data_IF_715323767282
#
_entry.id   IF_715323767282
#
_cell.length_a   1.000
_cell.length_b   1.000
_cell.length_c   1.000
_cell.angle_alpha   90.00
_cell.angle_beta   90.00
_cell.angle_gamma   90.00
#
_symmetry.space_group_name_H-M   'P 1'
#
loop_
_entity.id
_entity.type
_entity.pdbx_description
1 polymer ?
#
# COMPACT_ATOMS: atom_id res chain seq x y z
N UNK A 1 -74.41 -39.14 -18.94
CA UNK A 1 -73.49 -39.22 -18.46
C UNK A 1 -71.96 -38.75 -18.54
N UNK A 2 -72.19 -36.96 -18.46
CA UNK A 2 -71.13 -35.99 -19.01
C UNK A 2 -69.77 -36.62 -18.65
N UNK A 3 -68.46 -36.97 -18.95
CA UNK A 3 -67.11 -36.70 -18.06
C UNK A 3 -66.71 -35.66 -18.38
N UNK A 4 -65.73 -34.97 -17.18
CA UNK A 4 -65.05 -33.65 -17.47
C UNK A 4 -63.92 -33.82 -18.07
N UNK A 5 -63.81 -33.06 -18.97
CA UNK A 5 -62.69 -32.82 -19.91
C UNK A 5 -61.45 -32.60 -19.15
N UNK A 6 -60.56 -33.25 -18.94
CA UNK A 6 -59.03 -32.73 -18.29
C UNK A 6 -58.57 -31.91 -19.16
N UNK A 7 -58.28 -30.91 -18.44
CA UNK A 7 -57.78 -29.16 -19.46
C UNK A 7 -56.14 -29.49 -19.21
N UNK A 8 -55.75 -30.31 -19.99
CA UNK A 8 -53.90 -30.31 -20.20
C UNK A 8 -53.42 -29.00 -19.87
N UNK A 9 -53.26 -28.94 -18.73
CA UNK A 9 -51.89 -27.41 -18.45
C UNK A 9 -50.62 -27.91 -19.28
N UNK A 10 -51.08 -27.32 -20.23
CA UNK A 10 -49.58 -27.10 -21.04
C UNK A 10 -47.96 -26.85 -20.52
N UNK A 11 -46.86 -27.56 -20.72
CA UNK A 11 -46.15 -27.24 -20.18
C UNK A 11 -44.67 -26.09 -21.01
N UNK A 12 -45.66 -25.11 -21.47
CA UNK A 12 -45.32 -24.11 -22.52
C UNK A 12 -44.47 -23.10 -21.22
N UNK A 13 -45.81 -23.07 -19.62
CA UNK A 13 -44.78 -21.88 -18.85
C UNK A 13 -43.01 -22.01 -18.23
N UNK A 14 -43.28 -23.73 -18.23
CA UNK A 14 -41.44 -24.01 -17.99
C UNK A 14 -40.67 -23.50 -19.17
N UNK A 15 -41.11 -23.38 -20.17
CA UNK A 15 -39.62 -22.94 -21.36
C UNK A 15 -39.44 -20.99 -21.10
N UNK A 16 -40.89 -20.19 -20.76
CA UNK A 16 -40.54 -19.17 -20.61
C UNK A 16 -39.80 -18.49 -19.63
N UNK A 17 -39.91 -19.14 -18.33
CA UNK A 17 -39.00 -19.26 -17.22
C UNK A 17 -37.77 -19.45 -17.09
N UNK A 18 -37.44 -20.31 -18.21
CA UNK A 18 -35.92 -20.87 -18.32
C UNK A 18 -35.29 -19.26 -19.36
N UNK A 19 -35.64 -18.90 -20.06
CA UNK A 19 -35.32 -18.48 -20.85
C UNK A 19 -35.41 -16.74 -20.03
N UNK A 20 -36.44 -16.38 -18.83
CA UNK A 20 -36.09 -15.19 -17.66
C UNK A 20 -34.75 -15.30 -17.20
N UNK A 21 -34.79 -16.71 -16.88
CA UNK A 21 -33.77 -17.04 -16.40
C UNK A 21 -32.42 -17.00 -16.96
N UNK A 22 -32.09 -16.99 -17.99
CA UNK A 22 -31.16 -17.50 -18.93
C UNK A 22 -30.46 -15.76 -19.14
N UNK A 23 -31.60 -15.13 -19.21
CA UNK A 23 -31.21 -13.38 -19.67
C UNK A 23 -30.78 -12.93 -17.80
N UNK A 24 -31.37 -13.48 -17.00
CA UNK A 24 -31.26 -12.48 -15.59
C UNK A 24 -29.97 -12.82 -15.14
N UNK A 25 -29.94 -14.00 -15.44
CA UNK A 25 -28.47 -14.26 -14.52
C UNK A 25 -27.32 -13.87 -14.80
N UNK A 26 -26.86 -13.81 -15.87
CA UNK A 26 -25.53 -13.08 -16.42
C UNK A 26 -25.04 -11.98 -15.65
N UNK A 27 -26.83 -11.05 -15.31
CA UNK A 27 -26.84 -9.86 -14.91
C UNK A 27 -26.40 -9.39 -13.62
N UNK A 28 -26.89 -10.96 -12.92
CA UNK A 28 -26.68 -11.01 -11.42
C UNK A 28 -25.58 -11.90 -11.39
N UNK A 29 -25.10 -12.39 -11.59
CA UNK A 29 -23.35 -12.97 -11.77
C UNK A 29 -22.07 -11.74 -12.25
N UNK A 30 -22.81 -11.01 -13.22
CA UNK A 30 -21.73 -9.80 -13.08
C UNK A 30 -21.99 -8.67 -11.45
N UNK A 31 -22.72 -8.65 -11.47
CA UNK A 31 -23.11 -8.08 -9.91
C UNK A 31 -22.88 -8.60 -8.88
N UNK A 32 -22.38 -9.89 -8.47
CA UNK A 32 -21.96 -10.83 -7.63
C UNK A 32 -20.86 -10.39 -7.68
N UNK A 33 -19.55 -11.11 -8.93
CA UNK A 33 -18.28 -10.84 -9.14
C UNK A 33 -17.99 -9.63 -8.96
N UNK A 34 -18.80 -8.18 -9.34
CA UNK A 34 -18.46 -6.75 -9.07
C UNK A 34 -18.16 -6.76 -7.53
N UNK A 35 -19.09 -6.97 -6.74
CA UNK A 35 -19.60 -6.86 -4.83
C UNK A 35 -17.75 -7.51 -4.91
N UNK A 36 -17.62 -9.06 -5.30
CA UNK A 36 -16.55 -9.17 -4.43
C UNK A 36 -15.17 -9.05 -4.51
N UNK A 37 -15.36 -8.39 -6.24
CA UNK A 37 -13.66 -7.51 -6.53
C UNK A 37 -13.34 -6.20 -5.82
N UNK A 38 -14.61 -5.06 -5.60
CA UNK A 38 -14.52 -4.28 -4.93
C UNK A 38 -14.43 -4.44 -3.25
N UNK A 39 -14.74 -6.18 -3.04
CA UNK A 39 -14.61 -6.35 -1.32
C UNK A 39 -13.14 -6.50 -1.32
N UNK A 40 -12.55 -7.32 -2.36
CA UNK A 40 -11.31 -7.18 -2.38
C UNK A 40 -10.20 -6.20 -2.26
N UNK A 41 -10.65 -5.30 -3.05
CA UNK A 41 -10.16 -4.44 -3.52
C UNK A 41 -9.78 -3.33 -2.29
N UNK A 42 -11.46 -3.53 -1.09
CA UNK A 42 -11.96 -2.29 0.02
C UNK A 42 -10.90 -2.95 1.02
N UNK A 43 -10.70 -4.46 1.15
CA UNK A 43 -9.76 -5.01 2.08
C UNK A 43 -8.33 -4.42 2.22
N UNK A 44 -7.55 -4.43 0.58
CA UNK A 44 -6.40 -4.20 0.07
C UNK A 44 -5.55 -2.97 0.63
N UNK A 45 -6.86 -2.05 0.28
CA UNK A 45 -6.27 -0.58 0.38
C UNK A 45 -6.61 -0.69 2.69
N UNK A 46 -7.36 -0.79 3.13
CA UNK A 46 -7.38 -0.92 4.69
C UNK A 46 -6.16 -1.55 5.27
N UNK A 47 -5.65 -2.47 4.69
CA UNK A 47 -4.51 -3.15 4.99
C UNK A 47 -3.52 -2.32 5.28
N UNK A 48 -2.69 -1.31 4.01
CA UNK A 48 -1.71 -0.71 3.19
C UNK A 48 -2.21 0.54 3.98
N UNK A 49 -3.57 0.99 4.36
CA UNK A 49 -3.49 2.18 5.34
C UNK A 49 -3.07 1.98 6.41
N UNK A 50 -3.32 0.78 7.51
CA UNK A 50 -2.90 0.48 8.66
C UNK A 50 -1.30 0.50 8.72
N UNK A 51 -0.48 -0.41 7.92
CA UNK A 51 0.55 -0.69 7.71
C UNK A 51 0.83 0.71 7.15
N UNK A 52 0.49 1.62 6.34
CA UNK A 52 1.46 3.16 6.51
C UNK A 52 1.68 3.63 7.79
N UNK A 53 0.06 3.53 8.14
CA UNK A 53 0.06 4.28 9.67
C UNK A 53 1.01 3.60 10.98
N UNK A 54 0.89 2.96 10.92
CA UNK A 54 2.42 1.58 11.77
C UNK A 54 3.44 2.25 11.77
N UNK A 55 3.93 2.23 9.82
CA UNK A 55 5.23 2.53 9.85
C UNK A 55 5.40 3.97 9.92
N UNK A 56 4.71 5.01 9.29
CA UNK A 56 4.41 6.41 10.13
C UNK A 56 5.12 6.87 11.54
N UNK A 57 4.53 5.64 12.75
CA UNK A 57 4.53 6.15 13.88
C UNK A 57 5.78 5.23 14.20
N UNK A 58 6.17 4.40 13.70
CA UNK A 58 7.85 3.87 14.05
C UNK A 58 9.05 4.88 13.43
N UNK A 59 8.54 5.07 12.25
CA UNK A 59 9.33 5.89 11.25
C UNK A 59 9.44 7.28 12.68
N UNK A 60 8.37 8.29 12.93
CA UNK A 60 8.48 8.94 14.06
C UNK A 60 9.21 8.99 15.13
N UNK A 61 8.91 7.62 15.61
CA UNK A 61 9.20 7.17 16.86
C UNK A 61 11.18 7.22 17.12
N UNK A 62 11.29 6.14 16.10
CA UNK A 62 12.82 6.11 16.20
C UNK A 62 13.48 7.22 15.16
N UNK A 63 13.22 8.34 14.76
CA UNK A 63 13.79 9.55 14.70
C UNK A 63 15.25 9.71 13.81
N UNK A 64 16.17 9.77 14.73
CA UNK A 64 17.45 9.77 14.43
C UNK A 64 18.22 8.07 14.19
N UNK A 65 17.37 7.33 14.66
CA UNK A 65 18.29 5.98 14.79
C UNK A 65 18.65 5.44 13.72
N UNK A 66 19.95 4.74 13.57
CA UNK A 66 20.32 4.22 12.05
C UNK A 66 19.18 3.03 11.54
N UNK A 67 18.85 2.49 12.36
CA UNK A 67 17.56 1.33 12.04
C UNK A 67 16.12 1.75 12.02
N UNK A 68 16.08 3.32 12.15
CA UNK A 68 14.36 3.96 11.78
C UNK A 68 13.74 3.12 10.69
N UNK A 69 14.80 3.22 9.05
CA UNK A 69 14.23 2.91 7.89
C UNK A 69 13.99 1.14 7.89
N UNK A 70 14.89 0.46 8.27
CA UNK A 70 14.35 -1.01 8.78
C UNK A 70 13.32 -1.11 9.36
N UNK A 71 13.30 -0.68 10.75
CA UNK A 71 12.24 -1.02 11.60
C UNK A 71 10.63 -0.52 10.81
N UNK A 72 11.12 0.38 10.24
CA UNK A 72 9.70 0.99 9.40
C UNK A 72 9.47 -0.45 8.51
N UNK A 73 10.23 -0.91 7.16
CA UNK A 73 10.04 -1.99 6.52
C UNK A 73 9.50 -3.12 7.18
N UNK A 74 10.22 -3.36 8.30
CA UNK A 74 10.03 -4.63 9.09
C UNK A 74 8.52 -4.12 9.78
N UNK A 75 8.16 -3.53 9.70
CA UNK A 75 6.13 -2.96 10.17
C UNK A 75 5.85 -3.46 9.05
N UNK A 76 6.01 -2.88 7.70
CA UNK A 76 5.33 -2.95 6.58
C UNK A 76 4.95 -4.34 6.39
N UNK A 77 6.33 -4.86 6.61
CA UNK A 77 6.59 -6.58 6.09
C UNK A 77 5.55 -7.55 6.77
N UNK A 78 5.48 -7.19 8.55
CA UNK A 78 4.57 -7.85 9.56
C UNK A 78 3.35 -7.64 9.14
N UNK A 79 2.83 -6.02 8.72
CA UNK A 79 1.43 -5.77 8.79
C UNK A 79 1.15 -6.54 7.28
N UNK A 80 1.85 -6.59 6.45
CA UNK A 80 1.19 -7.04 5.02
C UNK A 80 1.32 -8.68 4.46
N UNK A 81 2.48 -8.88 5.23
CA UNK A 81 2.26 -10.72 5.28
C UNK A 81 0.87 -11.30 5.39
N UNK A 82 0.30 -10.79 6.18
CA UNK A 82 -1.24 -11.40 6.61
C UNK A 82 -2.18 -11.85 5.57
N UNK A 83 -1.67 -11.20 4.43
CA UNK A 83 -3.17 -11.15 3.70
C UNK A 83 -2.83 -11.26 2.09
N UNK A 84 -1.57 -11.46 1.55
CA UNK A 84 -1.53 -11.52 0.18
C UNK A 84 -0.01 -12.09 -0.17
N UNK A 85 0.96 -11.93 1.17
CA UNK A 85 2.48 -11.94 0.40
C UNK A 85 2.64 -10.48 0.41
N UNK A 86 4.10 -10.07 0.52
CA UNK A 86 4.71 -8.79 0.42
C UNK A 86 4.34 -8.68 -1.75
N UNK A 87 3.91 -9.10 -2.40
CA UNK A 87 3.83 -9.16 -3.65
C UNK A 87 3.10 -8.48 -4.53
N UNK A 88 2.80 -7.66 -3.58
CA UNK A 88 1.26 -6.40 -3.81
C UNK A 88 2.13 -4.95 -3.37
N UNK A 89 3.44 -5.31 -2.98
CA UNK A 89 4.10 -3.72 -2.49
C UNK A 89 4.86 -3.94 -3.30
N UNK A 90 5.62 -2.67 -3.84
CA UNK A 90 6.46 -2.30 -5.16
C UNK A 90 7.90 -1.95 -4.22
N UNK A 91 7.39 -0.20 -3.88
CA UNK A 91 8.00 0.45 -2.99
C UNK A 91 7.43 1.01 -2.01
N UNK A 92 8.36 1.63 -1.26
CA UNK A 92 8.07 2.51 0.81
C UNK A 92 8.98 3.98 0.04
N UNK A 93 8.53 4.47 0.11
CA UNK A 93 9.01 6.39 0.06
C UNK A 93 9.23 6.54 1.89
N UNK A 94 10.23 6.23 2.55
CA UNK A 94 9.95 7.42 3.68
C UNK A 94 10.64 8.97 3.65
N UNK A 95 10.71 10.06 3.58
CA UNK A 95 10.63 11.20 3.39
C UNK A 95 10.50 12.92 4.71
N UNK A 96 11.19 13.65 4.53
CA UNK A 96 10.89 14.10 5.13
C UNK A 96 9.82 15.24 4.31
N UNK A 97 8.55 15.98 5.49
CA UNK A 97 7.32 16.62 4.66
C UNK A 97 7.76 18.31 4.73
N UNK A 98 7.23 19.02 4.39
CA UNK A 98 7.52 20.54 4.39
C UNK A 98 6.69 21.43 5.23
N UNK A 99 5.62 20.22 6.14
CA UNK A 99 5.01 20.63 7.35
C UNK A 99 3.38 20.82 6.42
N UNK A 100 3.22 20.60 5.75
CA UNK A 100 1.79 20.93 5.00
C UNK A 100 1.60 19.39 4.38
N UNK A 101 2.43 18.25 4.41
CA UNK A 101 2.08 16.89 3.94
C UNK A 101 2.36 16.96 2.72
N UNK A 102 3.18 17.23 1.90
CA UNK A 102 3.88 17.15 0.81
C UNK A 102 5.52 17.19 1.17
N UNK A 103 5.89 16.02 0.12
CA UNK A 103 7.73 15.98 0.47
C UNK A 103 8.68 17.05 -0.01
N UNK A 104 9.35 17.10 1.30
CA UNK A 104 10.68 18.22 0.43
C UNK A 104 11.44 17.81 -0.69
N UNK A 105 11.84 18.53 -1.41
CA UNK A 105 12.44 18.01 -2.70
C UNK A 105 12.52 17.09 -3.52
N UNK A 106 11.90 16.23 -4.56
CA UNK A 106 12.43 15.45 -5.52
C UNK A 106 12.01 14.31 -4.99
N UNK A 107 11.53 13.62 -3.86
CA UNK A 107 11.01 12.14 -2.96
C UNK A 107 9.96 11.89 -4.45
N UNK A 108 9.20 12.57 -5.09
CA UNK A 108 7.99 11.74 -6.44
C UNK A 108 9.24 10.89 -7.58
N UNK A 109 10.39 11.02 -7.46
CA UNK A 109 10.65 10.12 -8.19
C UNK A 109 12.20 9.02 -7.63
N UNK A 110 11.99 8.15 -7.37
CA UNK A 110 13.36 7.67 -6.23
C UNK A 110 14.50 7.44 -7.45
N UNK A 111 14.51 6.97 -8.75
CA UNK A 111 15.46 7.42 -9.52
C UNK A 111 15.99 8.54 -9.96
N UNK A 112 15.54 9.62 -9.76
CA UNK A 112 16.38 10.90 -9.51
C UNK A 112 17.21 11.95 -8.14
N UNK A 113 16.80 10.03 -7.12
CA UNK A 113 17.97 10.66 -6.12
C UNK A 113 17.33 12.35 -5.25
N UNK A 114 16.20 12.21 -4.68
CA UNK A 114 15.75 13.46 -3.61
C UNK A 114 16.59 13.24 -2.60
N UNK A 115 16.98 14.28 -1.70
CA UNK A 115 17.86 14.46 -0.81
C UNK A 115 17.51 14.34 0.55
N UNK A 116 16.22 14.51 0.23
CA UNK A 116 15.11 14.36 1.75
C UNK A 116 14.07 12.83 1.59
N UNK A 117 14.34 12.08 1.18
CA UNK A 117 13.99 10.67 1.17
C UNK A 117 14.65 9.82 1.08
N UNK A 118 14.18 8.37 1.47
CA UNK A 118 15.00 7.12 1.35
C UNK A 118 13.89 6.46 0.92
N UNK A 119 14.04 6.14 -0.50
CA UNK A 119 13.25 5.25 -1.16
C UNK A 119 13.15 3.20 -1.35
N UNK A 120 12.72 2.47 -1.02
CA UNK A 120 13.16 1.31 -1.08
C UNK A 120 11.93 0.72 -1.81
N UNK A 121 12.98 -0.46 -3.09
CA UNK A 121 11.68 -1.12 -3.02
C UNK A 121 11.94 -2.98 -2.96
N UNK A 122 10.82 -3.77 -3.05
CA UNK A 122 10.63 -4.66 -2.15
C UNK A 122 11.27 -5.81 -3.77
N UNK A 123 12.27 -6.75 -3.24
CA UNK A 123 12.37 -7.63 -4.35
C UNK A 123 12.71 -9.13 -3.51
N UNK A 124 11.69 -9.95 -3.43
CA UNK A 124 11.91 -11.17 -2.93
C UNK A 124 12.93 -11.70 -3.28
N UNK A 125 13.02 -13.11 -2.47
CA UNK A 125 14.29 -13.69 -2.57
C UNK A 125 15.63 -13.73 -3.06
N UNK A 126 16.10 -12.22 -2.09
CA UNK A 126 17.64 -11.77 -2.25
C UNK A 126 17.88 -12.49 -1.13
N UNK A 127 19.37 -12.55 -0.77
CA UNK A 127 19.97 -13.47 0.69
C UNK A 127 19.95 -12.38 1.23
N UNK A 128 19.21 -12.33 2.39
CA UNK A 128 19.36 -11.71 3.85
C UNK A 128 17.57 -10.85 4.27
N UNK A 129 17.95 -9.52 2.96
CA UNK A 129 16.85 -8.58 3.45
C UNK A 129 16.29 -7.74 2.26
N UNK A 130 14.73 -8.40 2.31
CA UNK A 130 14.43 -8.62 0.80
C UNK A 130 13.95 -6.67 0.41
N UNK A 131 14.68 -5.52 0.93
CA UNK A 131 14.64 -4.33 0.72
C UNK A 131 15.70 -3.70 0.22
N UNK A 132 15.88 -2.83 -1.19
CA UNK A 132 16.62 -1.83 -1.82
C UNK A 132 16.70 -0.81 -2.16
N UNK A 133 17.27 0.31 -1.55
CA UNK A 133 17.68 1.97 -1.24
C UNK A 133 17.94 1.71 -3.25
N UNK A 134 16.77 3.00 -3.35
CA UNK A 134 16.31 3.69 -4.70
C UNK A 134 17.72 4.69 -4.61
N UNK A 135 18.18 4.92 -5.71
CA UNK A 135 18.40 5.34 -7.19
C UNK A 135 19.77 3.95 -6.48
N UNK A 136 20.23 3.80 -5.72
CA UNK A 136 21.66 3.03 -6.04
C UNK A 136 21.03 1.81 -4.98
N UNK A 137 21.58 0.70 -5.94
CA UNK A 137 21.39 -0.70 -5.42
C UNK A 137 22.84 -0.73 -4.68
N UNK A 138 23.79 -0.22 -4.29
CA UNK A 138 24.52 -0.51 -3.53
C UNK A 138 23.60 -0.81 -1.79
N UNK A 139 23.24 -2.18 -2.04
CA UNK A 139 22.85 -2.87 -0.73
C UNK A 139 23.85 -3.03 0.49
N UNK A 140 23.38 -2.30 1.42
CA UNK A 140 23.71 -2.40 3.15
C UNK A 140 23.32 -3.44 3.78
N UNK A 141 24.14 -3.87 4.79
CA UNK A 141 23.90 -4.82 5.97
C UNK A 141 22.86 -4.37 6.71
N UNK A 142 21.56 -4.65 6.85
CA UNK A 142 20.59 -4.18 7.98
C UNK A 142 21.51 -3.95 9.32
N UNK A 143 21.43 -3.44 10.37
CA UNK A 143 19.94 -2.46 9.90
C UNK A 143 20.09 -1.29 9.62
N UNK A 144 21.59 -0.93 9.37
CA UNK A 144 21.34 0.53 8.17
C UNK A 144 21.46 0.11 7.03
N UNK A 145 20.28 0.99 6.01
CA UNK A 145 19.81 0.46 4.79
C UNK A 145 20.38 1.38 4.04
N UNK A 146 21.61 3.13 4.52
CA UNK A 146 22.07 3.80 4.31
C UNK A 146 20.80 4.74 3.36
N UNK A 147 20.85 5.36 2.39
CA UNK A 147 19.56 6.54 1.61
C UNK A 147 20.36 7.99 1.29
N UNK A 148 19.53 8.72 0.90
CA UNK A 148 19.86 10.04 0.89
C UNK A 148 19.24 10.78 1.67
N UNK A 149 18.36 10.45 2.56
CA UNK A 149 18.02 11.06 3.44
C UNK A 149 18.47 10.26 5.17
N UNK A 150 19.48 10.98 5.51
CA UNK A 150 20.32 10.78 6.99
C UNK A 150 19.73 10.77 7.78
N UNK A 151 21.06 10.47 9.37
CA UNK A 151 19.68 9.94 10.23
C UNK A 151 20.51 11.58 11.75
N UNK A 152 20.88 11.91 10.89
CA UNK A 152 21.38 13.33 12.10
C UNK A 152 20.06 14.35 12.27
N UNK A 153 19.82 15.13 13.60
CA UNK A 153 19.53 15.64 13.83
C UNK A 153 19.28 17.05 13.06
N UNK A 154 19.70 17.11 12.57
CA UNK A 154 19.72 18.31 11.11
C UNK A 154 19.33 17.76 10.06
N UNK A 155 19.40 16.44 9.96
CA UNK A 155 18.07 16.13 8.40
C UNK A 155 17.32 15.59 8.97
N UNK A 156 16.59 15.01 10.15
CA UNK A 156 15.13 14.23 10.70
C UNK A 156 14.35 15.83 11.55
N UNK A 157 15.52 16.44 11.33
CA UNK A 157 14.52 17.77 12.70
C UNK A 157 13.85 17.02 14.01
N UNK A 158 14.51 16.18 14.62
CA UNK A 158 13.90 15.74 15.91
C UNK A 158 14.04 16.62 17.28
N UNK A 159 14.80 17.84 16.84
CA UNK A 159 14.91 18.53 18.42
C UNK A 159 14.13 19.88 18.39
N UNK A 160 13.00 20.09 19.66
CA UNK A 160 12.31 20.92 19.35
C UNK A 160 13.00 22.08 19.73
N UNK A 161 12.76 22.78 18.80
CA UNK A 161 13.41 24.68 18.58
C UNK A 161 12.05 25.68 18.29
N UNK A 162 12.41 26.88 17.55
CA UNK A 162 11.57 27.82 17.04
C UNK A 162 10.10 27.06 16.13
N UNK A 163 11.08 26.65 14.91
CA UNK A 163 10.55 26.20 13.88
C UNK A 163 9.54 24.93 14.50
N UNK A 164 9.78 24.14 15.16
CA UNK A 164 9.11 22.96 15.88
C UNK A 164 9.64 21.65 15.59
N UNK A 165 9.54 20.57 15.47
CA UNK A 165 9.52 19.51 15.23
C UNK A 165 9.05 18.87 14.13
N UNK A 166 10.61 18.33 13.26
CA UNK A 166 10.13 17.74 11.65
C UNK A 166 9.17 16.77 11.41
N UNK A 167 8.67 16.79 10.58
CA UNK A 167 7.39 16.07 10.09
C UNK A 167 8.12 14.86 8.99
N UNK A 168 7.80 13.48 8.88
CA UNK A 168 8.28 12.52 8.34
C UNK A 168 6.83 12.06 7.62
N UNK A 169 6.98 11.66 6.64
CA UNK A 169 6.21 10.92 5.65
C UNK A 169 6.32 9.62 5.44
N UNK A 170 5.50 8.60 5.34
CA UNK A 170 5.80 6.85 4.76
C UNK A 170 4.71 6.71 3.85
N UNK A 171 5.01 6.45 2.43
CA UNK A 171 4.31 6.08 1.54
C UNK A 171 4.96 4.79 0.82
N UNK A 172 3.60 3.66 0.90
CA UNK A 172 3.67 2.48 0.56
C UNK A 172 2.86 2.45 -1.38
N UNK A 173 3.45 2.22 -2.12
CA UNK A 173 3.18 1.95 -3.33
C UNK A 173 3.01 0.64 -3.57
N UNK A 174 1.23 0.38 -3.99
CA UNK A 174 1.38 -1.20 -4.49
C UNK A 174 0.67 -1.24 -5.40
N UNK A 175 0.68 -2.78 -6.05
CA UNK A 175 -0.09 -2.97 -7.30
C UNK A 175 -1.41 -3.42 -6.59
N UNK A 176 -2.77 -3.99 -7.59
CA UNK A 176 -3.53 -4.67 -7.33
C UNK A 176 -4.01 -5.71 -8.50
N UNK A 177 -4.04 -6.97 -8.36
CA UNK A 177 -4.47 -7.54 -9.26
C UNK A 177 -5.86 -8.39 -9.64
N UNK A 178 -7.16 -8.20 -10.20
CA UNK A 178 -8.09 -8.14 -10.66
C UNK A 178 -8.14 -9.86 -10.10
N UNK A 179 -9.05 -10.40 -9.52
CA UNK A 179 -9.23 -11.48 -9.73
C UNK A 179 -10.11 -12.35 -10.69
N UNK A 180 -10.93 -12.25 -11.01
CA UNK A 180 -11.78 -12.43 -11.77
C UNK A 180 -11.52 -11.53 -13.48
N UNK A 181 -10.97 -11.26 -13.51
CA UNK A 181 -10.18 -10.47 -15.12
C UNK A 181 -11.40 -9.53 -15.68
N UNK A 182 -12.67 -9.71 -15.57
CA UNK A 182 -13.69 -8.28 -15.84
C UNK A 182 -13.71 -7.38 -15.78
N UNK A 183 -12.66 -6.87 -14.73
CA UNK A 183 -12.51 -5.27 -14.91
C UNK A 183 -11.99 -5.18 -16.52
N UNK A 184 -12.03 -4.04 -17.33
CA UNK A 184 -11.28 -3.89 -18.57
C UNK A 184 -9.94 -3.40 -18.18
N UNK A 185 -9.73 -2.60 -16.81
CA UNK A 185 -8.55 -2.07 -16.56
C UNK A 185 -7.10 -2.63 -16.31
N UNK A 186 -7.38 -4.07 -16.89
CA UNK A 186 -6.32 -4.64 -16.55
C UNK A 186 -5.56 -4.58 -15.32
N UNK A 187 -5.11 -5.22 -14.83
CA UNK A 187 -4.25 -5.24 -13.53
C UNK A 187 -3.73 -3.86 -13.49
N UNK A 188 -3.48 -2.93 -11.98
CA UNK A 188 -3.24 -1.83 -11.85
C UNK A 188 -1.81 -1.90 -11.64
N UNK A 189 -1.05 -2.12 -12.81
CA UNK A 189 0.61 -2.98 -13.47
C UNK A 189 1.33 -1.36 -12.28
N UNK A 190 1.79 -1.50 -11.64
CA UNK A 190 2.96 -0.62 -10.98
C UNK A 190 4.27 -0.71 -11.69
N UNK A 191 4.40 -0.56 -13.22
CA UNK A 191 5.05 -1.10 -14.33
C UNK A 191 6.37 0.23 -14.05
N UNK A 192 5.64 1.45 -13.52
CA UNK A 192 6.53 2.66 -13.42
C UNK A 192 6.53 3.29 -12.04
N UNK A 193 6.61 2.84 -11.40
CA UNK A 193 6.38 3.26 -9.59
C UNK A 193 7.46 4.56 -9.74
N UNK A 194 6.75 5.67 -9.20
CA UNK A 194 5.29 6.02 -8.52
C UNK A 194 4.06 5.93 -9.23
N UNK A 195 4.52 6.55 -10.41
CA UNK A 195 3.42 7.04 -11.58
C UNK A 195 1.83 6.29 -11.83
N UNK A 196 2.13 5.04 -11.75
CA UNK A 196 1.19 4.18 -12.20
C UNK A 196 0.87 2.98 -10.67
N UNK A 197 1.52 3.18 -9.99
CA UNK A 197 0.82 2.32 -8.82
C UNK A 197 0.03 3.32 -7.93
N UNK A 198 -0.96 2.25 -7.09
CA UNK A 198 -2.02 3.00 -6.03
C UNK A 198 -1.15 2.94 -4.92
N UNK A 199 -1.17 4.25 -3.85
CA UNK A 199 -0.73 4.53 -3.22
C UNK A 199 -1.18 4.74 -1.86
N UNK A 200 -0.72 4.89 -0.20
CA UNK A 200 -1.00 5.37 0.85
C UNK A 200 -0.36 6.19 1.46
N UNK A 201 -0.60 7.05 2.09
CA UNK A 201 0.61 7.85 2.32
C UNK A 201 0.26 8.26 4.15
N UNK A 202 1.33 8.13 5.08
CA UNK A 202 0.68 8.56 6.59
C UNK A 202 1.71 9.39 7.10
N UNK A 203 1.43 10.45 7.70
CA UNK A 203 2.18 11.62 8.13
C UNK A 203 2.03 12.06 9.49
N UNK A 204 3.31 12.12 9.92
CA UNK A 204 3.63 11.50 11.34
C UNK A 204 4.82 13.34 12.02
N UNK A 205 4.88 13.59 12.64
CA UNK A 205 5.43 14.23 13.64
C UNK A 205 6.32 13.87 14.42
N UNK A 206 7.71 14.29 13.98
CA UNK A 206 9.07 13.14 15.21
C UNK A 206 8.63 13.47 16.55
N UNK A 207 8.64 12.57 17.13
CA UNK A 207 8.98 12.39 18.75
C UNK A 207 10.24 13.52 19.30
N UNK A 208 9.92 14.18 20.07
CA UNK A 208 11.14 15.10 20.83
C UNK A 208 12.38 14.20 21.16
N UNK A 209 12.86 14.53 21.25
CA UNK A 209 14.21 13.63 21.66
C UNK A 209 14.87 14.25 23.33
N UNK A 210 14.18 13.50 24.28
CA UNK A 210 14.53 14.12 25.54
C UNK A 210 16.02 13.91 25.97
N UNK A 211 16.38 15.16 25.59
CA UNK A 211 17.65 15.17 26.58
C UNK A 211 17.82 14.90 27.51
N UNK A 212 18.17 13.84 28.29
CA UNK A 212 18.35 14.20 30.03
C UNK A 212 19.08 14.72 30.16
N UNK A 213 19.25 16.01 30.82
CA UNK A 213 20.50 17.27 31.05
C UNK A 213 21.63 16.25 31.57
N UNK A 214 22.89 16.15 31.03
CA UNK A 214 23.88 15.37 31.51
C UNK A 214 24.63 16.44 32.41
N UNK A 215 24.27 16.36 33.71
CA UNK A 215 24.22 17.11 34.71
C UNK A 215 25.86 15.97 35.62
#
# INVERSE_FOLDING_TARGET
MNLPRAVHMGNHDRGASLVEFAIVAPLLLILIFGIIEFGFVWRTQLTVANATQTAGRIAASLGTSTDADYAVLQSVEQSLGTISGLNIVEEVHIWQSNGLGSPLGGCGDPDAGGTNCNAYRYQPGSPGFDWFPCPNPAWQDPPDLGGNWGYTNTERDVVLDSDGLGVVGVTVYFKHSWITGLMPTGDVACANPPADCWSNTGIFRFEPLLFEDST
#
